data_IF_452623155435
#
_entry.id   IF_452623155435
#
_cell.length_a   1.000
_cell.length_b   1.000
_cell.length_c   1.000
_cell.angle_alpha   90.00
_cell.angle_beta   90.00
_cell.angle_gamma   90.00
#
_symmetry.space_group_name_H-M   'P 1'
#
loop_
_entity.id
_entity.type
_entity.pdbx_description
1 polymer ?
#
# COMPACT_ATOMS: atom_id res chain seq x y z
N UNK A 1 -31.30 -23.23 50.23
CA UNK A 1 -31.03 -23.82 48.61
C UNK A 1 -31.04 -23.38 47.88
N UNK A 2 -29.80 -22.44 47.98
CA UNK A 2 -29.41 -21.97 47.15
C UNK A 2 -28.41 -22.07 45.66
N UNK A 3 -29.16 -22.09 44.23
CA UNK A 3 -29.06 -22.44 43.38
C UNK A 3 -27.76 -21.66 42.93
N UNK A 4 -26.72 -22.34 42.40
CA UNK A 4 -25.80 -21.28 41.67
C UNK A 4 -25.98 -22.08 40.07
N UNK A 5 -26.13 -20.78 39.94
CA UNK A 5 -26.33 -20.68 38.12
C UNK A 5 -24.87 -20.81 37.32
N UNK A 6 -24.33 -22.23 36.48
CA UNK A 6 -23.28 -22.25 35.96
C UNK A 6 -23.54 -21.31 34.18
N UNK A 7 -22.68 -20.24 34.15
CA UNK A 7 -22.81 -19.75 32.81
C UNK A 7 -21.50 -20.41 32.03
N UNK A 8 -22.27 -21.02 31.12
CA UNK A 8 -21.15 -21.00 29.88
C UNK A 8 -21.28 -20.20 28.93
N UNK A 9 -20.09 -19.81 28.99
CA UNK A 9 -19.80 -19.04 28.11
C UNK A 9 -19.50 -19.60 26.92
N UNK A 10 -19.77 -19.66 26.03
CA UNK A 10 -19.98 -20.20 24.45
C UNK A 10 -18.65 -19.06 23.69
N UNK A 11 -17.38 -20.10 24.01
CA UNK A 11 -16.07 -19.59 23.25
C UNK A 11 -16.59 -19.50 21.52
N UNK A 12 -17.31 -18.63 20.95
CA UNK A 12 -17.26 -18.44 19.38
C UNK A 12 -15.80 -18.67 18.97
N UNK A 13 -15.17 -20.16 18.78
CA UNK A 13 -14.23 -19.95 17.52
C UNK A 13 -14.45 -19.72 16.16
N UNK A 14 -14.41 -18.16 15.86
CA UNK A 14 -14.42 -17.86 14.57
C UNK A 14 -13.67 -18.86 13.95
N UNK A 15 -13.30 -19.52 13.34
CA UNK A 15 -12.11 -20.10 12.25
C UNK A 15 -12.70 -19.15 11.45
N UNK A 16 -11.63 -18.00 10.93
CA UNK A 16 -11.69 -17.19 9.97
C UNK A 16 -11.01 -18.47 9.05
N UNK A 17 -12.10 -18.70 7.81
CA UNK A 17 -11.45 -19.23 6.88
C UNK A 17 -10.69 -17.84 6.52
N UNK A 18 -9.17 -18.17 6.32
CA UNK A 18 -8.13 -17.05 5.80
C UNK A 18 -8.26 -17.44 4.33
N UNK A 19 -9.15 -16.37 3.45
CA UNK A 19 -8.93 -16.43 2.06
C UNK A 19 -7.52 -16.18 2.14
N UNK A 20 -6.27 -17.69 1.46
CA UNK A 20 -5.10 -17.13 1.19
C UNK A 20 -5.10 -15.77 0.42
N UNK A 21 -4.74 -14.58 0.34
CA UNK A 21 -4.67 -13.55 -0.62
C UNK A 21 -2.94 -14.16 -1.07
N UNK A 22 -2.83 -13.92 -2.62
CA UNK A 22 -1.88 -14.02 -2.72
C UNK A 22 -0.48 -13.25 -2.55
N UNK A 23 -0.31 -12.98 -1.56
CA UNK A 23 1.25 -12.63 -0.79
C UNK A 23 2.44 -12.95 -0.64
N UNK A 24 3.86 -12.14 -0.81
CA UNK A 24 4.50 -12.52 -0.89
C UNK A 24 5.40 -13.48 0.09
N UNK A 25 4.22 -13.80 1.45
CA UNK A 25 4.49 -14.70 2.65
C UNK A 25 4.19 -15.93 2.25
N UNK A 26 3.44 -15.83 1.30
CA UNK A 26 2.43 -17.49 0.93
C UNK A 26 2.50 -17.82 -0.36
N UNK A 27 2.71 -16.83 -1.01
CA UNK A 27 3.04 -16.89 -2.95
C UNK A 27 4.06 -17.21 -2.95
N UNK A 28 4.89 -18.69 -3.40
CA UNK A 28 6.33 -18.78 -4.17
C UNK A 28 6.27 -17.85 -4.74
N UNK A 29 5.95 -17.66 -6.18
CA UNK A 29 5.87 -16.92 -7.59
C UNK A 29 6.30 -15.48 -6.84
N UNK A 30 6.56 -15.13 -5.63
CA UNK A 30 6.94 -13.69 -5.47
C UNK A 30 8.45 -13.72 -4.65
N UNK A 31 9.36 -13.73 -5.41
CA UNK A 31 10.79 -14.15 -5.26
C UNK A 31 11.45 -13.99 -3.84
N UNK A 32 12.30 -13.29 -3.74
CA UNK A 32 13.19 -12.05 -3.08
C UNK A 32 12.71 -10.70 -2.90
N UNK A 33 12.55 -9.85 -2.71
CA UNK A 33 12.27 -8.22 -2.69
C UNK A 33 13.22 -7.94 -3.28
N UNK A 34 12.94 -7.62 -4.43
CA UNK A 34 13.49 -6.69 -5.40
C UNK A 34 14.42 -4.97 -4.77
N UNK A 35 13.63 -4.65 -3.90
CA UNK A 35 14.10 -3.16 -3.12
C UNK A 35 13.31 -3.86 -1.94
N UNK A 36 14.19 -3.53 -0.22
CA UNK A 36 13.74 -3.31 0.82
C UNK A 36 14.80 -3.03 1.25
N UNK A 37 13.79 -2.07 2.16
CA UNK A 37 14.65 -1.21 3.28
C UNK A 37 13.86 -0.98 4.89
N UNK A 38 14.42 -1.15 6.05
CA UNK A 38 13.54 -1.20 6.72
C UNK A 38 14.51 -0.36 7.96
N UNK A 39 14.91 0.84 6.97
CA UNK A 39 15.57 2.01 7.69
C UNK A 39 16.45 1.95 8.97
N UNK A 40 16.65 0.80 9.67
CA UNK A 40 17.08 0.80 11.06
C UNK A 40 18.36 1.33 10.60
N UNK A 41 19.36 0.48 10.16
CA UNK A 41 20.42 1.61 9.83
C UNK A 41 21.29 2.06 8.92
N UNK A 42 20.41 3.06 8.61
CA UNK A 42 20.74 4.42 7.89
C UNK A 42 20.51 5.76 8.60
N UNK A 43 21.25 7.00 7.87
CA UNK A 43 21.43 7.86 8.81
C UNK A 43 20.70 9.27 7.32
N UNK A 44 20.17 10.05 8.15
CA UNK A 44 19.76 11.48 7.09
C UNK A 44 20.95 12.00 7.16
N UNK A 45 21.15 12.47 6.56
CA UNK A 45 22.38 13.06 5.58
C UNK A 45 22.46 14.35 4.60
N UNK A 46 22.54 15.40 4.75
CA UNK A 46 22.94 16.59 3.61
C UNK A 46 23.66 15.84 2.79
N UNK A 47 23.41 16.36 1.26
CA UNK A 47 23.97 16.54 0.12
C UNK A 47 24.46 17.87 0.19
N UNK A 48 25.41 18.42 -0.28
CA UNK A 48 25.71 20.28 -0.53
C UNK A 48 25.96 20.18 -1.67
N UNK A 49 26.38 19.42 -2.60
CA UNK A 49 26.28 19.44 -4.17
C UNK A 49 25.40 19.66 -4.81
N UNK A 50 23.94 19.18 -4.35
CA UNK A 50 22.43 19.15 -4.87
C UNK A 50 21.45 19.56 -3.66
N UNK A 51 22.05 20.40 -2.71
CA UNK A 51 21.74 20.72 -1.75
C UNK A 51 20.22 19.95 -1.33
N UNK A 52 20.01 18.92 -1.14
CA UNK A 52 18.82 17.76 -0.58
C UNK A 52 19.25 17.07 0.53
N UNK A 53 18.56 16.79 1.39
CA UNK A 53 18.33 15.54 2.35
C UNK A 53 18.31 14.44 2.15
N UNK A 54 19.23 13.39 2.52
CA UNK A 54 18.70 12.02 2.07
C UNK A 54 18.44 11.10 3.59
N UNK A 55 17.45 9.87 3.42
CA UNK A 55 17.87 8.68 4.32
C UNK A 55 18.10 7.73 3.44
N UNK A 56 18.95 7.12 2.94
CA UNK A 56 19.40 6.42 1.76
C UNK A 56 18.79 6.86 0.36
N UNK A 57 18.18 6.38 -0.23
CA UNK A 57 17.88 6.84 -1.58
C UNK A 57 17.15 7.14 -1.57
N UNK A 58 16.20 7.96 -0.35
CA UNK A 58 15.09 8.69 -0.23
C UNK A 58 15.43 10.24 0.01
N UNK A 59 14.65 10.74 -1.06
CA UNK A 59 15.02 12.21 -0.93
C UNK A 59 13.71 12.46 0.89
N UNK A 60 14.08 13.74 1.07
CA UNK A 60 13.54 14.54 1.96
C UNK A 60 13.25 15.73 1.26
N UNK A 61 12.10 15.64 1.76
CA UNK A 61 11.37 16.95 1.20
C UNK A 61 11.58 17.93 2.26
N UNK A 62 12.03 19.60 1.54
CA UNK A 62 12.26 20.43 2.92
C UNK A 62 12.01 21.87 1.99
N UNK A 63 11.49 22.82 2.24
CA UNK A 63 10.61 24.10 2.44
C UNK A 63 10.07 23.75 1.20
N UNK A 64 8.86 22.92 1.30
CA UNK A 64 7.59 22.78 0.62
C UNK A 64 6.17 22.69 0.93
N UNK A 65 5.29 22.72 0.25
CA UNK A 65 3.64 22.50 0.87
C UNK A 65 3.31 21.87 -0.43
N UNK A 66 2.46 20.96 -0.28
CA UNK A 66 1.33 20.02 -1.33
C UNK A 66 0.13 21.21 -1.38
N UNK A 67 -0.14 21.66 -2.53
CA UNK A 67 -1.25 22.80 -3.04
C UNK A 67 -2.16 23.70 -1.50
N UNK A 68 -0.91 23.98 -0.48
CA UNK A 68 -1.13 24.56 0.32
C UNK A 68 -2.29 24.27 1.89
N UNK A 69 -1.54 23.26 1.27
CA UNK A 69 -1.70 22.11 2.81
C UNK A 69 -1.32 22.85 3.88
N UNK A 70 -1.59 22.82 5.41
CA UNK A 70 -1.85 23.45 6.25
C UNK A 70 0.04 23.67 6.57
N UNK A 71 0.96 22.51 6.47
CA UNK A 71 2.19 22.45 7.23
C UNK A 71 2.56 22.11 6.25
N UNK A 72 3.94 23.12 6.51
CA UNK A 72 5.62 23.43 5.40
C UNK A 72 6.25 21.59 5.72
N UNK A 73 6.60 20.94 4.73
CA UNK A 73 7.08 19.70 4.95
C UNK A 73 8.94 20.51 5.09
N UNK A 74 9.24 20.27 6.19
CA UNK A 74 10.65 20.23 7.01
C UNK A 74 11.54 18.68 6.78
N UNK A 75 12.76 19.06 6.67
CA UNK A 75 13.54 17.98 6.87
C UNK A 75 14.07 17.34 8.02
N UNK A 76 14.05 18.15 8.83
CA UNK A 76 13.58 18.24 10.64
C UNK A 76 13.21 17.42 11.40
N UNK A 77 11.60 17.22 10.38
CA UNK A 77 10.38 16.39 10.72
C UNK A 77 10.43 14.99 10.25
N UNK A 78 11.50 14.73 9.03
CA UNK A 78 11.80 13.43 8.92
C UNK A 78 13.15 12.95 9.92
N UNK A 79 12.60 12.28 11.12
CA UNK A 79 13.18 11.74 12.11
C UNK A 79 14.11 10.69 11.82
N UNK A 80 15.57 10.03 11.75
CA UNK A 80 16.34 8.60 11.59
C UNK A 80 17.22 8.90 12.70
N UNK A 81 16.82 7.86 13.58
CA UNK A 81 17.60 7.48 14.61
C UNK A 81 18.63 6.30 14.38
N UNK A 82 19.80 5.84 14.18
CA UNK A 82 20.35 4.10 14.16
C UNK A 82 19.64 3.33 15.62
N UNK A 83 19.09 2.64 14.27
CA UNK A 83 18.42 0.99 15.12
C UNK A 83 16.82 1.50 14.94
N UNK A 84 16.33 2.21 15.23
CA UNK A 84 15.24 2.34 15.02
C UNK A 84 14.14 2.54 13.33
N UNK A 85 12.66 2.40 13.73
CA UNK A 85 11.99 2.65 12.57
C UNK A 85 12.68 4.27 12.10
N UNK A 86 11.83 4.23 10.80
CA UNK A 86 11.76 5.70 10.04
C UNK A 86 10.87 6.05 11.24
N UNK A 87 10.78 7.83 11.46
CA UNK A 87 10.06 8.84 12.34
C UNK A 87 9.19 9.52 11.22
N UNK A 88 8.10 10.01 10.56
CA UNK A 88 7.74 11.03 10.35
C UNK A 88 6.64 11.61 11.48
N UNK A 89 7.41 13.26 11.49
CA UNK A 89 6.89 13.83 12.92
C UNK A 89 5.98 14.74 12.29
N UNK A 90 4.29 15.73 12.90
CA UNK A 90 3.66 17.05 12.80
C UNK A 90 3.95 17.42 13.85
N UNK A 91 4.19 18.63 13.66
CA UNK A 91 4.14 19.81 14.93
C UNK A 91 3.90 21.33 14.90
N UNK A 92 3.40 21.72 15.75
CA UNK A 92 3.07 23.12 15.88
C UNK A 92 4.05 23.90 15.46
N UNK A 93 4.68 24.57 14.83
CA UNK A 93 6.07 24.89 14.73
C UNK A 93 5.54 25.96 13.49
N UNK A 94 5.52 27.20 14.10
CA UNK A 94 5.89 28.54 12.70
C UNK A 94 7.09 28.32 11.85
N UNK A 95 6.74 28.34 10.40
CA UNK A 95 7.92 28.93 9.24
C UNK A 95 7.93 29.92 8.74
N UNK A 96 8.31 30.70 8.18
CA UNK A 96 8.08 31.31 7.51
C UNK A 96 8.98 31.35 6.03
N UNK A 97 9.13 32.27 4.75
CA UNK A 97 9.38 32.31 3.74
C UNK A 97 9.71 30.79 3.14
N UNK A 98 8.93 30.21 2.86
CA UNK A 98 8.85 29.08 1.89
C UNK A 98 8.78 29.74 0.32
N UNK A 99 9.35 29.41 0.03
CA UNK A 99 9.81 30.05 -1.43
C UNK A 99 8.91 29.11 -2.29
N UNK A 100 8.94 27.81 -2.08
CA UNK A 100 8.19 26.84 -2.95
C UNK A 100 7.03 26.70 -2.41
N UNK A 101 6.22 27.09 -1.63
CA UNK A 101 4.89 26.06 -0.79
C UNK A 101 3.93 27.35 -2.30
N UNK A 102 2.53 27.26 -1.65
CA UNK A 102 1.45 27.85 -2.12
C UNK A 102 1.61 29.75 -0.84
N UNK A 103 1.56 29.30 -0.09
CA UNK A 103 1.69 29.89 1.15
C UNK A 103 3.12 30.47 1.58
N UNK A 104 3.66 31.73 1.69
CA UNK A 104 5.25 31.66 2.40
C UNK A 104 5.31 31.30 4.08
N UNK A 105 4.11 31.15 4.77
CA UNK A 105 4.37 30.84 6.13
C UNK A 105 3.16 29.93 6.60
N UNK A 106 3.58 29.15 7.66
CA UNK A 106 2.69 28.03 8.23
C UNK A 106 3.26 28.24 9.29
N UNK A 107 2.33 27.99 9.88
CA UNK A 107 2.17 27.49 11.82
C UNK A 107 2.50 26.00 12.53
N UNK A 108 2.08 24.98 11.32
CA UNK A 108 3.06 23.77 11.17
C UNK A 108 3.63 23.06 10.00
N UNK A 109 4.39 22.46 10.64
CA UNK A 109 5.28 21.66 10.00
C UNK A 109 5.18 19.90 10.03
N UNK A 110 5.71 19.18 9.07
CA UNK A 110 5.79 17.98 9.17
C UNK A 110 6.85 17.24 8.11
N UNK A 111 7.05 15.79 7.96
CA UNK A 111 8.03 15.32 6.74
C UNK A 111 7.36 14.45 5.16
N UNK A 112 8.20 14.76 4.87
CA UNK A 112 7.70 13.68 3.41
C UNK A 112 9.42 13.11 2.97
N UNK A 113 9.23 12.18 2.88
CA UNK A 113 10.15 11.44 1.76
C UNK A 113 9.25 11.04 0.31
N UNK A 114 10.47 10.76 -0.66
CA UNK A 114 9.96 10.17 -1.84
C UNK A 114 11.28 9.58 -2.46
N UNK A 115 11.08 8.34 -2.92
CA UNK A 115 11.93 7.11 -3.38
C UNK A 115 12.36 7.89 -4.64
N UNK A 116 11.86 8.74 -5.93
CA UNK A 116 12.19 9.54 -6.89
C UNK A 116 11.95 10.58 -6.78
N UNK A 117 12.64 11.93 -7.28
CA UNK A 117 12.82 12.81 -7.34
C UNK A 117 13.50 13.42 -8.42
N UNK A 118 12.53 13.96 -9.39
CA UNK A 118 13.59 14.55 -10.82
C UNK A 118 14.75 15.30 -10.20
N UNK A 119 15.92 14.75 -10.87
CA UNK A 119 17.12 15.44 -10.79
C UNK A 119 17.74 14.74 -9.79
N UNK A 120 17.30 13.87 -8.84
CA UNK A 120 18.00 13.65 -7.46
C UNK A 120 17.78 12.03 -6.88
N UNK A 121 16.85 11.33 -7.50
CA UNK A 121 16.45 10.00 -7.42
C UNK A 121 16.21 9.67 -8.59
N UNK A 122 15.56 8.29 -9.15
CA UNK A 122 15.06 8.04 -10.29
C UNK A 122 14.25 6.61 -9.85
N UNK A 123 14.37 5.99 -8.02
CA UNK A 123 13.65 4.69 -8.04
C UNK A 123 12.23 5.48 -8.07
N UNK A 124 11.85 3.76 -9.26
CA UNK A 124 10.56 3.81 -9.37
C UNK A 124 9.90 2.57 -9.16
N UNK A 125 8.74 2.06 -9.19
CA UNK A 125 8.12 0.91 -9.51
C UNK A 125 7.25 1.07 -10.41
N UNK A 126 6.92 -0.43 -11.06
CA UNK A 126 5.87 -0.48 -12.44
C UNK A 126 5.76 -1.67 -12.41
N UNK A 127 4.45 -2.33 -11.51
CA UNK A 127 3.71 -3.52 -11.41
C UNK A 127 4.30 -4.39 -10.16
N UNK A 128 4.01 -5.47 -10.36
CA UNK A 128 4.38 -5.95 -8.64
C UNK A 128 3.63 -5.71 -7.39
N UNK A 129 4.72 -6.35 -6.62
CA UNK A 129 3.53 -6.61 -5.12
C UNK A 129 4.42 -5.07 -3.94
N UNK A 130 4.03 -4.38 -3.94
CA UNK A 130 4.24 -3.13 -3.34
C UNK A 130 4.06 -3.52 -1.85
N UNK A 131 4.78 -3.02 -0.64
CA UNK A 131 4.12 -2.79 0.78
C UNK A 131 5.08 -2.02 1.35
N UNK A 132 4.59 -1.79 2.96
CA UNK A 132 4.97 -0.76 3.66
C UNK A 132 4.35 -1.46 5.09
N UNK A 133 5.01 -1.73 6.07
CA UNK A 133 4.94 -1.56 7.52
C UNK A 133 4.52 -0.23 8.33
N UNK A 134 3.78 -0.08 8.68
CA UNK A 134 3.34 2.08 9.10
C UNK A 134 2.15 1.44 10.43
N UNK A 135 2.65 2.27 11.31
CA UNK A 135 1.85 2.06 12.54
C UNK A 135 2.00 4.00 12.12
N UNK A 136 0.58 4.38 13.22
CA UNK A 136 0.44 6.26 12.95
C UNK A 136 -0.33 6.40 14.59
N UNK A 137 0.08 7.29 15.12
CA UNK A 137 -0.39 7.76 16.18
C UNK A 137 -1.74 8.40 16.18
N UNK A 138 -2.61 8.12 17.46
CA UNK A 138 -3.98 8.86 17.41
C UNK A 138 -4.65 10.20 17.75
N UNK A 139 -3.78 10.26 16.37
CA UNK A 139 -4.26 12.08 16.71
C UNK A 139 -5.29 12.64 15.52
N UNK A 140 -6.02 13.37 15.78
CA UNK A 140 -7.14 13.86 14.97
C UNK A 140 -6.63 14.95 14.10
N UNK A 141 -6.85 15.41 13.08
CA UNK A 141 -6.67 16.22 11.68
C UNK A 141 -4.96 15.64 11.00
N UNK A 142 -4.09 14.25 11.61
CA UNK A 142 -3.45 14.19 10.52
C UNK A 142 -4.22 13.11 9.44
N UNK A 143 -3.19 13.74 8.17
CA UNK A 143 -3.49 13.12 6.93
C UNK A 143 -2.32 12.64 6.47
N UNK A 144 -1.80 11.11 6.99
CA UNK A 144 -0.39 9.82 6.76
C UNK A 144 -1.18 9.77 5.06
N UNK A 145 -0.17 9.24 4.40
CA UNK A 145 -0.23 8.81 3.34
C UNK A 145 0.68 7.67 2.92
N UNK A 146 0.37 6.39 2.14
CA UNK A 146 1.76 5.62 1.61
C UNK A 146 0.95 5.46 -0.15
N UNK A 147 1.86 6.37 -0.74
CA UNK A 147 1.16 6.59 -2.59
C UNK A 147 2.26 6.28 -3.16
N UNK A 148 1.87 6.17 -4.68
CA UNK A 148 2.89 6.12 -5.72
C UNK A 148 2.61 7.26 -6.63
N UNK A 149 3.52 8.28 -7.69
CA UNK A 149 3.00 8.89 -7.89
C UNK A 149 3.84 9.51 -9.04
N UNK A 150 3.36 9.69 -10.60
CA UNK A 150 3.63 10.48 -11.55
C UNK A 150 3.33 11.32 -12.55
N UNK A 151 4.15 12.10 -13.25
CA UNK A 151 3.02 13.05 -14.16
C UNK A 151 4.08 13.23 -15.54
N UNK A 152 4.06 11.67 -16.43
CA UNK A 152 5.33 11.89 -17.31
C UNK A 152 4.40 12.52 -18.65
N UNK A 153 4.70 13.60 -19.21
CA UNK A 153 4.47 14.23 -20.04
C UNK A 153 2.96 15.05 -19.78
N UNK A 154 2.44 15.33 -19.11
CA UNK A 154 0.83 15.45 -18.09
C UNK A 154 0.05 14.39 -18.23
N UNK A 155 0.44 13.06 -17.54
CA UNK A 155 -0.26 12.16 -18.08
C UNK A 155 0.00 11.40 -16.24
N UNK A 156 -0.89 12.30 -15.44
CA UNK A 156 -0.35 12.44 -14.04
C UNK A 156 -1.09 10.82 -13.41
N UNK A 157 -0.56 10.20 -13.06
CA UNK A 157 -0.52 8.59 -12.38
C UNK A 157 -0.77 8.69 -10.81
N UNK A 158 -1.68 8.59 -10.14
CA UNK A 158 -1.87 8.35 -8.78
C UNK A 158 -2.50 7.26 -8.23
N UNK A 159 -1.22 6.44 -6.98
CA UNK A 159 -2.32 5.22 -6.64
C UNK A 159 -2.51 5.45 -5.32
N UNK A 160 -2.99 5.81 -4.27
CA UNK A 160 -2.89 5.65 -2.88
C UNK A 160 -3.32 4.23 -2.55
N UNK A 161 -2.12 3.77 -1.78
CA UNK A 161 -2.00 2.00 -1.14
C UNK A 161 -2.61 2.77 0.30
N UNK A 162 -3.15 3.67 1.06
CA UNK A 162 -3.31 3.86 1.79
C UNK A 162 -3.24 5.69 2.04
N UNK A 163 -4.11 5.98 2.78
CA UNK A 163 -4.40 7.35 3.34
C UNK A 163 -5.36 7.32 4.67
N UNK A 164 -5.10 8.28 5.85
CA UNK A 164 -6.05 7.98 6.69
C UNK A 164 -6.28 9.52 6.75
N UNK A 165 -7.33 9.98 7.31
CA UNK A 165 -7.93 11.18 7.54
C UNK A 165 -8.73 11.27 8.78
N UNK A 166 -8.18 10.71 10.31
CA UNK A 166 -9.06 10.75 11.30
C UNK A 166 -9.58 11.86 11.76
N UNK A 167 -11.13 11.69 11.97
CA UNK A 167 -11.82 13.01 12.40
C UNK A 167 -12.54 13.49 11.55
N UNK A 168 -12.40 13.45 9.95
CA UNK A 168 -12.38 13.92 9.09
C UNK A 168 -13.89 13.34 8.14
N UNK A 169 -14.93 13.55 7.88
CA UNK A 169 -15.89 12.91 7.42
C UNK A 169 -15.76 12.40 5.82
N UNK A 170 -15.38 11.26 5.11
CA UNK A 170 -15.28 10.89 3.84
C UNK A 170 -16.49 10.27 3.62
N UNK A 171 -17.21 10.26 2.64
CA UNK A 171 -18.41 9.42 1.80
C UNK A 171 -19.73 9.53 3.14
N UNK A 172 -19.76 10.29 3.64
CA UNK A 172 -21.06 10.06 5.05
C UNK A 172 -20.40 9.16 6.22
N UNK A 173 -18.83 9.01 6.47
CA UNK A 173 -18.75 8.17 7.47
C UNK A 173 -17.78 9.25 8.09
N UNK A 174 -18.04 8.88 9.27
CA UNK A 174 -16.76 9.37 10.04
C UNK A 174 -14.96 8.79 10.15
N UNK A 175 -14.12 8.86 10.13
CA UNK A 175 -12.95 8.42 9.95
C UNK A 175 -12.45 8.35 11.42
N UNK A 176 -12.48 7.09 11.71
CA UNK A 176 -11.81 6.61 13.52
C UNK A 176 -10.79 6.03 13.04
N UNK A 177 -10.21 5.35 14.04
CA UNK A 177 -8.71 5.24 14.35
C UNK A 177 -8.69 3.73 13.73
N UNK A 178 -10.14 3.29 13.17
CA UNK A 178 -10.49 2.20 12.43
C UNK A 178 -10.90 2.13 10.78
N UNK A 179 -10.78 3.41 10.62
CA UNK A 179 -11.04 3.79 9.03
C UNK A 179 -10.13 4.42 8.27
N UNK A 180 -9.35 3.77 6.85
CA UNK A 180 -8.57 4.12 6.22
C UNK A 180 -9.14 4.58 4.62
N UNK A 181 -9.32 4.90 3.57
CA UNK A 181 -9.21 5.03 2.46
C UNK A 181 -8.46 4.75 1.81
N UNK A 182 -8.74 4.20 0.23
CA UNK A 182 -7.97 4.24 -1.44
C UNK A 182 -8.20 4.77 -1.98
N UNK A 183 -7.16 5.30 -2.83
CA UNK A 183 -7.96 5.82 -4.11
C UNK A 183 -6.92 5.97 -5.45
N UNK A 184 -7.57 6.22 -6.56
CA UNK A 184 -6.68 6.33 -7.53
C UNK A 184 -6.88 7.61 -8.44
N UNK A 185 -6.05 8.41 -8.95
CA UNK A 185 -5.84 9.81 -9.68
C UNK A 185 -5.16 10.33 -11.01
N UNK A 186 -5.85 10.21 -12.32
CA UNK A 186 -5.18 10.87 -13.10
C UNK A 186 -5.61 12.12 -13.61
N UNK A 187 -5.38 13.00 -14.60
CA UNK A 187 -5.94 13.74 -15.07
C UNK A 187 -6.63 13.71 -15.54
N UNK A 188 -7.90 12.88 -15.25
CA UNK A 188 -9.40 12.89 -15.88
C UNK A 188 -10.31 13.47 -14.70
N UNK A 189 -9.86 13.79 -13.71
CA UNK A 189 -10.00 14.30 -11.91
C UNK A 189 -11.38 13.09 -11.99
N UNK A 190 -12.31 14.11 -11.45
CA UNK A 190 -13.69 13.47 -10.89
C UNK A 190 -14.27 12.69 -12.47
N UNK A 191 -14.11 13.02 -13.07
CA UNK A 191 -14.44 12.20 -14.64
C UNK A 191 -13.75 10.75 -15.27
N UNK A 192 -12.71 10.45 -14.30
CA UNK A 192 -11.93 9.29 -14.25
C UNK A 192 -12.83 8.62 -13.82
N UNK A 193 -13.32 7.21 -14.39
CA UNK A 193 -13.56 5.97 -14.08
C UNK A 193 -13.13 4.82 -13.66
N UNK A 194 -12.16 5.15 -13.37
CA UNK A 194 -10.95 4.47 -12.30
C UNK A 194 -10.49 5.20 -10.91
N UNK A 195 -11.14 6.71 -11.08
CA UNK A 195 -11.07 6.98 -9.75
C UNK A 195 -12.09 6.45 -9.01
N UNK A 196 -11.89 6.77 -7.90
CA UNK A 196 -12.63 5.90 -6.27
C UNK A 196 -11.93 6.07 -5.06
N UNK A 197 -12.58 6.70 -4.19
CA UNK A 197 -12.28 6.53 -2.80
C UNK A 197 -12.68 4.96 -2.44
N UNK A 198 -12.44 4.11 -1.79
CA UNK A 198 -12.53 3.18 -0.97
C UNK A 198 -12.73 3.27 0.59
N UNK A 199 -13.55 3.62 1.19
CA UNK A 199 -13.39 3.40 2.49
C UNK A 199 -13.75 2.33 2.99
N UNK A 200 -12.39 1.38 3.79
CA UNK A 200 -12.33 -0.22 4.51
C UNK A 200 -11.79 1.04 5.76
N UNK A 201 -12.49 -0.71 6.66
CA UNK A 201 -12.62 -0.81 7.69
C UNK A 201 -11.07 -1.71 8.34
N UNK A 202 -10.44 -1.27 9.29
CA UNK A 202 -9.18 -1.88 9.59
C UNK A 202 -9.19 -2.01 10.84
N UNK A 203 -8.34 -2.83 11.67
CA UNK A 203 -8.33 -2.91 12.77
C UNK A 203 -6.74 -1.57 13.43
N UNK A 204 -7.03 -1.01 14.55
CA UNK A 204 -6.84 0.16 15.04
C UNK A 204 -5.06 0.63 14.59
N UNK A 205 -5.27 1.56 13.74
CA UNK A 205 -4.07 2.10 13.35
C UNK A 205 -3.26 2.49 13.83
N UNK A 206 -3.26 2.14 15.40
CA UNK A 206 -2.02 3.09 15.77
C UNK A 206 -1.12 1.61 16.70
N UNK A 207 -1.54 0.43 15.91
CA UNK A 207 -0.67 -0.63 15.99
C UNK A 207 -0.27 -1.10 14.84
N UNK A 208 0.86 -1.79 14.30
CA UNK A 208 1.70 -2.07 13.03
C UNK A 208 0.81 -2.87 12.36
N UNK A 209 0.48 -1.98 10.74
CA UNK A 209 -0.09 -2.85 10.13
C UNK A 209 1.08 -2.93 8.82
N UNK A 210 0.21 -4.06 7.86
CA UNK A 210 0.92 -3.84 6.50
C UNK A 210 0.01 -3.20 5.58
N UNK A 211 0.32 -2.08 4.81
CA UNK A 211 -0.36 -1.73 3.67
C UNK A 211 0.21 -2.01 2.45
N UNK A 212 -0.77 -2.68 1.41
CA UNK A 212 0.38 -3.56 0.14
C UNK A 212 -0.71 -3.04 -1.09
N UNK A 213 -0.15 -2.77 -2.27
CA UNK A 213 -0.88 -3.57 -3.42
C UNK A 213 -0.15 -4.41 -4.11
N UNK A 214 -1.07 -5.35 -5.01
CA UNK A 214 -0.32 -6.27 -6.23
C UNK A 214 -1.32 -5.40 -7.42
N UNK A 215 0.31 -4.96 -8.51
CA UNK A 215 -0.06 -3.66 -9.64
C UNK A 215 0.34 -4.87 -10.98
N UNK A 216 -0.74 -5.30 -11.34
CA UNK A 216 -0.30 -5.79 -13.01
C UNK A 216 -0.76 -4.83 -13.76
N UNK A 217 -0.65 -5.39 -14.74
CA UNK A 217 -1.54 -4.40 -16.43
C UNK A 217 -3.08 -4.44 -16.22
N UNK A 218 -3.26 -5.36 -15.56
CA UNK A 218 -5.20 -5.95 -16.03
C UNK A 218 -6.06 -5.34 -14.31
N UNK A 219 -4.97 -5.45 -13.17
CA UNK A 219 -5.19 -5.23 -11.93
C UNK A 219 -4.86 -4.71 -11.15
N UNK A 220 -5.06 -3.96 -9.89
CA UNK A 220 -4.58 -3.25 -8.74
C UNK A 220 -5.48 -3.83 -7.93
N UNK A 221 -5.08 -4.75 -6.99
CA UNK A 221 -5.50 -5.19 -5.53
C UNK A 221 -4.74 -4.95 -4.40
N UNK A 222 -5.52 -4.02 -3.29
CA UNK A 222 -5.18 -3.30 -2.32
C UNK A 222 -5.18 -4.43 -0.98
N UNK A 223 -4.64 -4.79 -0.11
CA UNK A 223 -4.08 -5.46 1.09
C UNK A 223 -3.83 -4.41 2.19
N UNK A 224 -4.76 -4.65 3.31
CA UNK A 224 -4.06 -4.39 4.34
C UNK A 224 -3.82 -5.94 5.31
N UNK A 225 -2.81 -5.98 6.32
CA UNK A 225 -2.79 -7.48 6.79
C UNK A 225 -2.64 -8.30 6.06
N UNK A 226 -2.54 -8.52 4.26
CA UNK A 226 -2.64 -9.53 3.75
C UNK A 226 -4.21 -10.13 3.43
N UNK A 227 -5.15 -8.69 3.93
CA UNK A 227 -6.44 -9.34 3.36
C UNK A 227 -6.79 -8.04 2.24
N UNK A 228 -7.61 -8.59 1.30
CA UNK A 228 -7.98 -8.08 0.21
C UNK A 228 -8.92 -7.25 1.09
N UNK A 229 -8.80 -5.64 1.05
CA UNK A 229 -9.79 -4.44 0.46
C UNK A 229 -10.23 -3.94 -0.50
N UNK A 230 -9.07 -3.78 -1.41
CA UNK A 230 -10.11 -3.74 -2.89
C UNK A 230 -9.57 -4.55 -4.33
N UNK A 231 -10.12 -4.57 -5.43
CA UNK A 231 -9.93 -4.62 -6.77
C UNK A 231 -10.34 -3.50 -7.46
N UNK A 232 -9.51 -3.03 -8.41
CA UNK A 232 -9.47 -2.34 -9.35
C UNK A 232 -9.39 -3.43 -11.02
N UNK A 233 -10.31 -3.60 -11.69
CA UNK A 233 -9.87 -4.57 -12.99
C UNK A 233 -9.39 -3.68 -13.85
N UNK A 234 -8.65 -4.10 -15.05
CA UNK A 234 -8.28 -2.98 -15.83
C UNK A 234 -7.60 -2.03 -15.95
N UNK A 235 -6.74 -1.65 -14.94
CA UNK A 235 -5.60 -0.61 -14.78
C UNK A 235 -5.26 0.99 -15.77
N UNK A 236 -5.35 0.45 -17.07
CA UNK A 236 -4.89 0.59 -18.35
C UNK A 236 -5.80 1.14 -18.89
N UNK A 237 -6.55 1.99 -18.50
CA UNK A 237 -8.17 2.57 -19.94
C UNK A 237 -6.85 3.08 -20.69
N UNK A 238 -7.72 3.59 -21.95
CA UNK A 238 -7.57 4.51 -22.83
C UNK A 238 -8.02 6.20 -21.93
N UNK A 239 -6.41 6.89 -22.15
CA UNK A 239 -7.09 8.11 -21.68
C UNK A 239 -6.52 8.09 -19.88
N UNK A 240 -5.89 7.75 -19.06
CA UNK A 240 -5.84 7.87 -17.88
C UNK A 240 -5.22 6.87 -17.12
N UNK A 241 -4.33 5.58 -17.99
CA UNK A 241 -4.67 4.61 -16.92
C UNK A 241 -3.66 4.72 -16.19
N UNK A 242 -3.17 3.34 -15.43
CA UNK A 242 -1.98 3.00 -14.51
C UNK A 242 -1.14 2.34 -14.77
N UNK A 243 0.02 2.38 -16.01
CA UNK A 243 0.92 1.63 -16.37
C UNK A 243 2.35 2.78 -16.48
N UNK A 244 2.49 3.77 -16.11
CA UNK A 244 4.12 4.33 -15.59
C UNK A 244 5.05 3.82 -14.46
N UNK A 245 5.97 3.54 -14.52
CA UNK A 245 6.34 4.37 -13.72
C UNK A 245 6.21 5.10 -12.60
N UNK A 246 5.95 4.43 -11.44
CA UNK A 246 5.81 5.70 -10.23
C UNK A 246 6.87 5.73 -9.34
N UNK A 247 7.14 6.71 -8.58
CA UNK A 247 7.95 6.78 -7.34
C UNK A 247 6.68 7.09 -6.15
N UNK A 248 7.74 6.21 -4.75
CA UNK A 248 6.97 6.02 -3.64
C UNK A 248 7.19 7.11 -2.97
N UNK A 249 5.91 7.91 -1.84
CA UNK A 249 5.84 8.69 -1.34
C UNK A 249 5.27 8.39 0.00
N UNK A 250 6.08 8.96 1.02
CA UNK A 250 5.72 8.79 2.54
C UNK A 250 5.27 10.20 3.03
N UNK A 251 4.14 10.42 3.66
CA UNK A 251 4.22 11.82 3.82
C UNK A 251 3.32 11.64 5.17
N UNK A 252 3.22 12.24 6.03
CA UNK A 252 2.35 13.11 7.05
C UNK A 252 1.21 14.61 6.90
N UNK A 253 0.93 14.33 5.83
CA UNK A 253 0.04 15.85 5.29
C UNK A 253 -1.03 16.30 6.74
N UNK A 254 -1.40 17.45 7.00
CA UNK A 254 -2.79 17.87 7.61
C UNK A 254 -3.38 17.93 7.30
N UNK A 255 -4.96 17.82 7.53
CA UNK A 255 -6.13 18.69 6.85
C UNK A 255 -6.14 19.83 7.22
N UNK A 256 -6.67 20.81 6.18
CA UNK A 256 -6.79 22.11 6.55
C UNK A 256 -7.72 22.12 7.53
N UNK A 257 -8.63 21.63 8.17
CA UNK A 257 -9.30 22.17 9.39
C UNK A 257 -8.34 22.25 10.13
N UNK A 258 -7.21 21.57 10.42
CA UNK A 258 -6.49 21.90 11.50
C UNK A 258 -5.72 23.47 11.52
N UNK A 259 -5.62 24.59 10.06
CA UNK A 259 -4.89 25.41 10.01
C UNK A 259 -6.68 26.76 10.10
N UNK A 260 -7.44 26.14 9.90
CA UNK A 260 -9.10 26.63 9.16
C UNK A 260 -10.28 26.48 9.73
N UNK A 261 -9.99 25.91 10.90
CA UNK A 261 -10.96 25.48 11.98
C UNK A 261 -12.67 26.32 11.42
N UNK A 262 -12.54 27.50 11.92
CA UNK A 262 -13.94 28.49 11.29
C UNK A 262 -14.68 27.88 9.83
N UNK A 263 -13.72 27.87 9.00
CA UNK A 263 -13.84 27.97 7.52
C UNK A 263 -14.49 26.18 7.49
N UNK A 264 -14.26 25.30 7.59
CA UNK A 264 -14.93 23.89 7.55
C UNK A 264 -15.59 23.07 8.62
N UNK A 265 -16.96 23.47 7.78
CA UNK A 265 -18.58 23.26 8.81
C UNK A 265 -18.49 21.76 8.46
N UNK A 266 -17.51 20.89 9.45
CA UNK A 266 -17.99 19.31 9.62
C UNK A 266 -18.63 19.20 10.86
N UNK A 267 -19.69 17.90 10.71
CA UNK A 267 -20.83 17.66 11.77
C UNK A 267 -20.95 17.68 12.83
N UNK A 268 -19.60 17.62 13.61
CA UNK A 268 -19.78 17.27 15.17
C UNK A 268 -19.02 17.58 16.10
N UNK A 269 -19.16 19.46 16.13
CA UNK A 269 -18.00 20.30 16.91
C UNK A 269 -17.84 19.40 18.29
N UNK A 270 -17.86 17.97 18.65
CA UNK A 270 -17.48 17.62 20.32
C UNK A 270 -16.50 17.03 19.79
N UNK A 271 -15.96 16.35 18.50
CA UNK A 271 -14.94 15.52 18.52
C UNK A 271 -13.58 16.13 18.71
N UNK A 272 -13.95 17.52 18.90
CA UNK A 272 -12.35 18.17 18.32
C UNK A 272 -11.67 18.60 19.77
N UNK A 273 -10.62 17.87 19.75
CA UNK A 273 -9.49 17.96 20.90
C UNK A 273 -8.65 18.28 19.79
N UNK A 274 -8.03 19.71 19.79
CA UNK A 274 -7.18 19.67 18.53
C UNK A 274 -6.10 19.05 18.43
N UNK A 275 -5.75 18.72 17.78
CA UNK A 275 -4.35 17.57 17.08
C UNK A 275 -3.36 17.67 18.42
N UNK A 276 -3.53 16.74 18.78
CA UNK A 276 -1.81 16.59 20.12
C UNK A 276 -0.72 16.27 19.45
N UNK A 277 0.17 17.64 18.91
CA UNK A 277 0.93 17.39 17.78
C UNK A 277 2.49 17.03 18.93
N UNK A 278 2.42 16.90 20.35
CA UNK A 278 3.23 16.08 21.11
C UNK A 278 3.58 15.02 20.50
N UNK A 279 3.09 13.96 20.12
CA UNK A 279 3.43 12.32 19.62
C UNK A 279 2.35 12.06 18.02
N UNK A 280 1.96 13.47 17.40
CA UNK A 280 1.42 13.30 16.01
C UNK A 280 2.90 12.72 15.32
N UNK A 281 2.72 11.73 14.65
CA UNK A 281 3.93 10.99 13.86
C UNK A 281 3.10 9.55 12.96
N UNK A 282 3.58 9.63 12.14
CA UNK A 282 4.23 8.08 10.88
C UNK A 282 5.21 8.06 11.35
N UNK A 283 5.24 6.27 11.62
CA UNK A 283 6.39 5.20 11.47
C UNK A 283 5.99 4.34 10.57
N UNK A 284 7.04 4.07 10.26
CA UNK A 284 7.69 3.57 8.88
C UNK A 284 8.58 2.47 9.28
N UNK A 285 8.49 0.91 9.59
CA UNK A 285 8.94 -0.42 9.65
C UNK A 285 10.19 -1.09 8.88
N UNK A 286 9.35 -0.39 7.58
CA UNK A 286 9.46 -0.93 6.30
C UNK A 286 8.67 -1.06 5.35
N UNK A 287 9.81 -0.68 4.42
CA UNK A 287 9.29 -1.54 2.51
C UNK A 287 9.62 -2.03 1.90
N UNK A 288 9.14 -3.25 0.99
CA UNK A 288 9.23 -4.20 0.52
C UNK A 288 8.68 -4.43 -0.96
N UNK A 289 9.21 -4.24 -2.12
CA UNK A 289 9.00 -4.22 -3.52
C UNK A 289 9.41 -5.47 -3.99
N UNK A 290 8.37 -6.62 -4.88
CA UNK A 290 8.95 -7.71 -4.76
C UNK A 290 8.35 -7.64 -6.75
N UNK A 291 8.66 -8.86 -7.01
CA UNK A 291 8.55 -8.83 -9.03
C UNK A 291 8.58 -10.76 -8.75
N UNK A 292 7.41 -11.21 -9.90
CA UNK A 292 7.12 -12.20 -10.21
C UNK A 292 8.38 -12.49 -10.61
N UNK A 293 8.94 -13.85 -10.36
CA UNK A 293 9.81 -14.68 -11.51
C UNK A 293 9.08 -14.42 -13.15
N UNK A 294 9.62 -13.91 -13.91
CA UNK A 294 8.84 -13.88 -15.37
C UNK A 294 10.12 -14.62 -16.71
N UNK A 295 11.37 -15.05 -16.07
CA UNK A 295 12.31 -15.87 -16.65
C UNK A 295 11.87 -17.12 -17.48
N UNK A 296 10.60 -17.39 -17.48
CA UNK A 296 10.17 -18.43 -18.08
C UNK A 296 8.74 -18.05 -18.87
N UNK A 297 8.07 -16.62 -18.62
CA UNK A 297 6.88 -16.23 -19.46
C UNK A 297 6.83 -16.95 -20.68
N UNK A 298 7.69 -17.01 -21.36
CA UNK A 298 7.72 -17.71 -23.11
C UNK A 298 7.76 -19.53 -23.19
N UNK A 299 8.14 -19.92 -22.14
CA UNK A 299 8.07 -21.74 -21.95
C UNK A 299 6.91 -21.85 -21.61
N UNK A 300 6.02 -22.98 -22.74
CA UNK A 300 4.81 -23.44 -22.27
C UNK A 300 5.13 -24.59 -21.22
N UNK A 301 4.18 -25.33 -20.49
CA UNK A 301 4.47 -26.22 -19.50
C UNK A 301 3.38 -27.30 -20.10
N UNK A 302 3.29 -28.42 -19.96
CA UNK A 302 2.20 -29.45 -20.13
C UNK A 302 2.63 -30.51 -18.75
N UNK A 303 1.44 -30.78 -17.99
CA UNK A 303 1.90 -31.43 -16.45
C UNK A 303 0.44 -32.48 -16.76
N UNK A 304 0.97 -33.86 -16.84
CA UNK A 304 -0.30 -34.90 -17.25
C UNK A 304 -0.52 -35.85 -15.88
N UNK A 305 -0.22 -35.47 -14.66
CA UNK A 305 -0.51 -35.64 -13.36
C UNK A 305 -0.01 -34.77 -12.53
N UNK A 306 -0.04 -35.27 -11.24
CA UNK A 306 0.04 -34.30 -10.09
C UNK A 306 1.20 -34.35 -9.74
N UNK A 307 1.91 -35.41 -9.60
CA UNK A 307 3.59 -35.34 -9.74
C UNK A 307 3.99 -34.54 -10.73
N UNK A 308 3.65 -34.16 -11.36
CA UNK A 308 4.24 -33.46 -12.75
C UNK A 308 4.50 -31.95 -11.59
N UNK A 309 2.99 -31.58 -10.47
CA UNK A 309 2.87 -30.33 -10.66
C UNK A 309 4.20 -30.22 -9.26
N UNK A 310 4.68 -31.36 -8.31
CA UNK A 310 5.39 -31.13 -7.75
C UNK A 310 6.82 -30.54 -8.24
N UNK A 311 7.22 -30.71 -9.58
CA UNK A 311 8.25 -29.96 -10.34
C UNK A 311 7.73 -28.86 -10.72
N UNK A 312 6.43 -27.78 -10.93
CA UNK A 312 6.63 -26.65 -11.06
C UNK A 312 7.45 -25.88 -9.61
N UNK A 313 8.25 -25.21 -10.42
CA UNK A 313 9.00 -24.10 -10.07
C UNK A 313 8.99 -22.55 -9.85
N UNK A 314 6.98 -22.53 -9.52
CA UNK A 314 6.84 -21.55 -8.89
C UNK A 314 7.31 -20.34 -10.25
N UNK A 315 7.39 -20.84 -11.48
CA UNK A 315 8.36 -19.39 -12.28
C UNK A 315 6.83 -18.96 -13.10
N UNK A 316 6.92 -17.90 -13.54
CA UNK A 316 5.27 -17.26 -14.56
C UNK A 316 5.72 -17.87 -15.95
N UNK A 317 4.79 -18.77 -16.71
CA UNK A 317 5.07 -19.62 -17.85
C UNK A 317 4.42 -18.79 -19.08
N UNK A 318 4.52 -19.38 -20.19
CA UNK A 318 4.14 -18.68 -21.63
C UNK A 318 2.28 -19.09 -21.35
N UNK A 319 2.09 -20.81 -21.17
CA UNK A 319 1.16 -21.17 -21.11
C UNK A 319 1.22 -22.66 -20.34
N UNK A 320 0.25 -22.89 -19.16
CA UNK A 320 0.14 -23.91 -18.39
C UNK A 320 -0.86 -24.69 -18.89
N UNK A 321 -0.74 -26.29 -19.56
CA UNK A 321 -1.51 -27.28 -19.80
C UNK A 321 -1.57 -28.59 -18.40
N UNK A 322 -2.98 -29.04 -17.96
CA UNK A 322 -2.72 -29.89 -17.07
C UNK A 322 -3.92 -30.61 -17.51
N UNK A 323 -2.86 -32.08 -18.37
CA UNK A 323 -3.78 -32.66 -19.11
C UNK A 323 -3.70 -33.95 -18.16
N UNK A 324 -5.05 -35.11 -18.83
CA UNK A 324 -5.16 -36.60 -18.42
C UNK A 324 -4.56 -36.71 -16.82
N UNK A 325 -5.19 -36.10 -15.81
CA UNK A 325 -4.83 -36.29 -14.47
C UNK A 325 -5.55 -37.43 -14.09
N UNK A 326 -4.91 -38.51 -13.22
CA UNK A 326 -5.98 -39.82 -12.99
C UNK A 326 -6.11 -39.63 -11.75
N UNK A 327 -5.68 -38.79 -10.92
CA UNK A 327 -5.97 -38.40 -9.47
C UNK A 327 -6.51 -37.20 -8.94
N UNK A 328 -7.15 -37.05 -8.16
CA UNK A 328 -7.26 -35.90 -7.83
C UNK A 328 -6.13 -34.68 -7.22
N UNK A 329 -6.32 -33.80 -7.73
CA UNK A 329 -5.38 -32.58 -7.07
C UNK A 329 -5.49 -33.02 -5.73
N UNK A 330 -3.85 -32.77 -5.32
CA UNK A 330 -3.51 -32.89 -3.77
C UNK A 330 -2.36 -31.85 -3.85
N UNK A 331 -2.30 -30.17 -3.14
CA UNK A 331 -1.47 -30.22 -2.96
C UNK A 331 -0.63 -30.42 -1.69
N UNK A 332 0.88 -31.08 -1.80
CA UNK A 332 1.50 -31.34 -0.86
C UNK A 332 1.55 -30.64 0.41
N UNK A 333 1.49 -29.45 0.16
CA UNK A 333 1.39 -28.59 1.12
C UNK A 333 -0.02 -27.92 1.77
N UNK A 334 0.02 -27.53 3.04
CA UNK A 334 -1.51 -26.66 3.23
C UNK A 334 -1.64 -25.07 2.93
N UNK A 335 -1.12 -24.98 1.70
CA UNK A 335 -1.10 -23.97 0.91
C UNK A 335 -1.66 -24.05 -0.43
N UNK A 336 -2.35 -22.99 -0.96
CA UNK A 336 -2.95 -22.78 -2.39
C UNK A 336 -2.29 -23.56 -3.44
N UNK A 337 -2.82 -23.70 -4.30
CA UNK A 337 -2.24 -23.86 -5.47
C UNK A 337 -2.23 -22.46 -6.48
N UNK A 338 -1.19 -22.61 -6.61
CA UNK A 338 -1.08 -20.77 -7.68
C UNK A 338 -0.71 -21.24 -9.02
N UNK A 339 -0.93 -20.86 -10.05
CA UNK A 339 -0.45 -21.09 -11.40
C UNK A 339 -0.96 -19.62 -11.95
N UNK A 340 0.16 -18.99 -12.63
CA UNK A 340 0.75 -17.94 -12.85
C UNK A 340 1.30 -18.39 -14.72
N UNK A 341 0.29 -17.95 -15.63
CA UNK A 341 0.74 -17.84 -17.03
C UNK A 341 0.67 -16.40 -17.83
N UNK A 342 1.20 -16.54 -18.88
CA UNK A 342 0.85 -14.94 -19.96
C UNK A 342 -0.03 -15.16 -20.70
N UNK A 343 0.05 -16.11 -21.40
CA UNK A 343 -1.34 -15.93 -22.79
C UNK A 343 -2.52 -17.32 -22.08
N UNK A 344 -2.28 -18.55 -21.80
CA UNK A 344 -3.69 -19.27 -21.41
C UNK A 344 -2.85 -20.23 -19.75
N UNK A 345 -4.49 -20.71 -19.07
CA UNK A 345 -3.76 -22.39 -18.37
C UNK A 345 -5.20 -23.01 -18.78
N UNK A 346 -4.91 -23.76 -19.18
CA UNK A 346 -5.90 -24.92 -19.51
C UNK A 346 -6.08 -25.77 -18.60
N UNK A 347 -7.31 -26.45 -18.38
CA UNK A 347 -7.12 -27.57 -17.24
C UNK A 347 -8.32 -28.41 -18.04
N UNK A 348 -7.92 -29.74 -18.61
CA UNK A 348 -8.27 -30.69 -19.28
C UNK A 348 -9.02 -31.41 -18.42
N UNK A 349 -9.71 -32.58 -19.17
CA UNK A 349 -11.08 -33.41 -18.42
C UNK A 349 -10.34 -34.36 -17.07
N UNK A 350 -10.64 -34.38 -16.64
CA UNK A 350 -10.35 -35.31 -14.86
C UNK A 350 -9.49 -34.17 -14.03
N UNK A 351 -9.25 -32.96 -14.66
CA UNK A 351 -8.92 -31.86 -13.52
C UNK A 351 -9.51 -31.77 -12.53
N UNK A 352 -9.27 -31.62 -11.27
CA UNK A 352 -10.22 -32.04 -9.68
C UNK A 352 -9.54 -31.35 -8.78
N UNK A 353 -10.25 -29.74 -8.36
CA UNK A 353 -10.07 -29.65 -6.85
C UNK A 353 -10.57 -30.22 -5.81
N UNK A 354 -10.13 -31.09 -4.57
CA UNK A 354 -10.70 -31.64 -3.34
C UNK A 354 -11.55 -30.67 -2.81
N UNK A 355 -12.61 -30.99 -2.01
CA UNK A 355 -13.44 -30.09 -0.69
C UNK A 355 -12.22 -30.02 -0.04
N UNK A 356 -12.05 -28.33 0.37
CA UNK A 356 -11.15 -27.94 0.95
C UNK A 356 -9.75 -27.03 0.24
N UNK A 357 -9.63 -27.53 -0.92
CA UNK A 357 -8.44 -26.97 -1.33
C UNK A 357 -8.61 -25.96 -1.85
N UNK A 358 -7.67 -24.97 -2.38
CA UNK A 358 -7.72 -23.86 -3.18
C UNK A 358 -6.85 -23.63 -4.23
N UNK A 359 -7.28 -23.33 -5.39
CA UNK A 359 -6.86 -22.87 -6.72
C UNK A 359 -6.54 -21.58 -7.31
N UNK A 360 -5.51 -20.65 -7.18
CA UNK A 360 -5.29 -19.81 -8.06
C UNK A 360 -5.22 -19.62 -9.06
N UNK A 361 -5.13 -19.05 -10.45
CA UNK A 361 -5.05 -18.98 -11.88
C UNK A 361 -5.05 -17.52 -11.82
N UNK A 362 -3.64 -16.83 -12.36
CA UNK A 362 -3.49 -15.48 -12.85
C UNK A 362 -2.81 -15.52 -14.27
N UNK A 363 -3.31 -14.98 -15.17
CA UNK A 363 -3.34 -14.46 -16.43
C UNK A 363 -2.91 -13.68 -16.68
N UNK A 364 -1.41 -13.00 -16.91
CA UNK A 364 -0.83 -11.83 -17.19
C UNK A 364 0.11 -11.12 -17.73
N UNK A 365 0.19 -10.16 -18.84
CA UNK A 365 0.94 -10.02 -19.94
C UNK A 365 2.64 -10.42 -19.64
N UNK A 366 3.21 -10.34 -20.55
CA UNK A 366 4.89 -10.99 -19.79
C UNK A 366 5.36 -9.56 -19.54
N UNK A 367 5.01 -8.79 -18.74
CA UNK A 367 5.68 -7.69 -18.39
C UNK A 367 6.71 -7.27 -17.37
#
# INVERSE_FOLDING_TARGET
MKRKRTIFTLCCIMLYSTVNSQVPANDPHWGSAEWYDDFRFMYKTYNSGDNQWYVGDWVVTHNWDHGGEPQNYQSDNVVKIYGDPLLIEAKEEFTSNCSACTTPDHDYTSGQITAGYPGYSNRTIQYGYLEAKIKISDEYGLWPAFWAWNNPGNDEEEIDIFEMIPGSYHGGQLHTKNIMTTNTHNNQGSSNPLAGIKISSINDYTNWHTYAIDWTPNKIIWYVDGEVIRILINPNQANGGFHNETSIILNLALNPWVAYPDTYTYPDTNYYSATNFLNASMEVEYISYYKLDMSECHIPVYYNSTLGLNSYNNKVKKSITIGNVTAPFSSNSNSPTILRATEHITLDKGFEIPIGEELYIDVNSCN
#
